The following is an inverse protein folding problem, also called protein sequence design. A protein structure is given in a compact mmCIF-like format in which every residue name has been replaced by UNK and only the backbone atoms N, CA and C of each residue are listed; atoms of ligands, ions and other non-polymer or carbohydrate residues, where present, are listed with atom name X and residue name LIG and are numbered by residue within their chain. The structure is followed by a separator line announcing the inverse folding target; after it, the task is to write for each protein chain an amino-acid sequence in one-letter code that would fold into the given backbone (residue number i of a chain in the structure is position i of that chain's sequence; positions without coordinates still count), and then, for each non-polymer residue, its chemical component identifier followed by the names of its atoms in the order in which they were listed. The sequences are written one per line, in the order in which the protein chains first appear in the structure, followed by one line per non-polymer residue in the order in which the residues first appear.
data_IF_818543120428
#
_entry.id   IF_818543120428
#
_cell.length_a   1.000
_cell.length_b   1.000
_cell.length_c   1.000
_cell.angle_alpha   90.00
_cell.angle_beta   90.00
_cell.angle_gamma   90.00
#
_symmetry.space_group_name_H-M   'P 1'
#
loop_
_entity.id
_entity.type
_entity.pdbx_description
1 polymer ?
#
# COMPACT_ATOMS: atom_id res chain seq x y z
N UNK A 1 5.99 7.49 16.47
CA UNK A 1 5.83 5.81 17.10
C UNK A 1 7.26 5.35 15.76
N UNK A 2 8.22 4.97 16.17
CA UNK A 2 9.44 4.44 15.41
C UNK A 2 9.04 3.53 14.51
N UNK A 3 9.80 2.59 13.62
CA UNK A 3 9.49 1.45 13.12
C UNK A 3 9.46 0.06 14.40
N UNK A 4 10.23 0.04 15.05
CA UNK A 4 10.58 -1.29 15.68
C UNK A 4 9.03 -1.69 17.08
N UNK A 5 8.68 -0.43 17.47
CA UNK A 5 7.25 -0.44 17.99
C UNK A 5 6.43 -0.74 16.58
N UNK A 6 6.66 0.01 15.64
CA UNK A 6 4.94 -0.68 14.52
C UNK A 6 4.83 -2.21 14.36
N UNK A 7 7.12 -2.82 14.33
CA UNK A 7 6.72 -3.86 13.57
C UNK A 7 5.91 -5.10 15.05
N UNK A 8 6.55 -4.45 16.21
CA UNK A 8 6.03 -5.32 17.45
C UNK A 8 4.40 -5.54 17.66
N UNK A 9 3.82 -4.19 17.31
CA UNK A 9 2.53 -4.01 17.25
C UNK A 9 1.86 -4.73 16.11
N UNK A 10 2.32 -4.46 15.14
CA UNK A 10 2.02 -5.28 13.56
C UNK A 10 1.97 -6.88 14.05
N UNK A 11 2.55 -7.41 14.81
CA UNK A 11 2.79 -8.62 14.79
C UNK A 11 2.06 -9.16 16.14
N UNK A 12 1.90 -8.31 17.14
CA UNK A 12 0.62 -9.50 18.14
C UNK A 12 -0.42 -8.82 18.02
N UNK A 13 -0.56 -8.08 16.76
CA UNK A 13 -1.88 -7.66 16.55
C UNK A 13 -2.64 -8.75 15.70
N UNK A 14 -3.95 -9.67 16.39
CA UNK A 14 -4.54 -10.44 16.03
C UNK A 14 -5.06 -10.04 14.41
N UNK A 15 -4.58 -10.78 13.24
CA UNK A 15 -4.75 -10.47 11.85
C UNK A 15 -6.51 -10.78 11.74
N UNK A 16 -6.74 -9.46 11.36
CA UNK A 16 -8.14 -9.42 10.82
C UNK A 16 -8.72 -9.96 9.42
N UNK A 17 -9.33 -11.30 9.88
CA UNK A 17 -9.77 -12.32 9.07
C UNK A 17 -9.95 -11.58 7.62
N UNK A 18 -9.30 -12.31 6.77
CA UNK A 18 -9.95 -11.63 5.35
C UNK A 18 -11.50 -11.57 5.00
N UNK A 19 -11.62 -10.44 4.33
CA UNK A 19 -13.22 -9.69 4.16
C UNK A 19 -13.82 -11.07 3.11
N UNK A 20 -14.51 -11.69 3.68
CA UNK A 20 -14.48 -13.00 2.51
C UNK A 20 -15.56 -12.17 2.11
N UNK A 21 -15.25 -11.37 0.39
CA UNK A 21 -16.11 -11.30 -0.18
C UNK A 21 -16.10 -12.42 -1.36
N UNK A 22 -17.85 -13.10 -1.59
CA UNK A 22 -18.37 -13.76 -2.44
C UNK A 22 -17.65 -14.31 -3.42
N UNK A 23 -18.07 -15.29 -3.74
CA UNK A 23 -17.23 -16.10 -4.73
C UNK A 23 -17.33 -15.15 -6.08
N UNK A 24 -16.64 -14.57 -6.56
CA UNK A 24 -16.29 -13.95 -7.96
C UNK A 24 -15.29 -14.51 -9.22
N UNK A 25 -15.85 -14.33 -10.37
CA UNK A 25 -15.12 -14.79 -11.15
C UNK A 25 -13.36 -14.72 -11.37
N UNK A 26 -12.62 -15.40 -10.91
CA UNK A 26 -11.24 -15.22 -11.35
C UNK A 26 -10.54 -14.20 -11.08
N UNK A 27 -10.68 -13.32 -10.37
CA UNK A 27 -9.77 -12.09 -10.13
C UNK A 27 -8.70 -12.29 -10.48
N UNK A 28 -7.77 -11.16 -11.33
CA UNK A 28 -6.25 -11.25 -11.26
C UNK A 28 -5.69 -10.81 -9.95
N UNK A 29 -4.90 -11.79 -9.60
CA UNK A 29 -3.55 -11.90 -8.76
C UNK A 29 -2.51 -10.53 -9.08
N UNK A 30 -2.47 -9.99 -8.21
CA UNK A 30 -1.68 -9.06 -7.74
C UNK A 30 -1.10 -8.50 -6.42
N UNK A 31 0.30 -7.74 -6.32
CA UNK A 31 0.77 -7.75 -4.83
C UNK A 31 1.39 -6.27 -4.96
N UNK A 32 1.05 -5.94 -3.58
CA UNK A 32 2.03 -4.26 -3.22
C UNK A 32 2.75 -4.71 -1.90
N UNK A 33 3.58 -3.63 -2.41
CA UNK A 33 4.77 -3.32 -0.87
C UNK A 33 3.90 -2.46 -0.71
N UNK A 34 4.27 -2.18 1.33
CA UNK A 34 3.87 -1.40 1.90
C UNK A 34 4.95 -0.95 2.60
N UNK A 35 6.19 -0.29 1.85
CA UNK A 35 7.38 -0.46 2.26
C UNK A 35 7.72 1.18 3.38
N UNK A 36 7.73 0.65 4.38
CA UNK A 36 7.88 1.77 5.49
C UNK A 36 9.66 2.21 5.98
N UNK A 37 10.35 3.03 6.06
CA UNK A 37 11.35 3.70 6.08
C UNK A 37 11.31 4.89 7.60
N UNK A 38 12.11 4.85 8.69
CA UNK A 38 12.17 5.74 9.64
C UNK A 38 13.39 6.59 9.25
N UNK A 39 12.78 7.87 9.54
CA UNK A 39 13.17 9.66 9.72
C UNK A 39 12.99 9.86 10.40
N UNK A 40 14.17 11.00 11.05
CA UNK A 40 14.01 11.52 12.46
C UNK A 40 13.22 10.26 13.05
N UNK A 41 13.75 8.84 13.73
CA UNK A 41 12.85 8.37 14.59
C UNK A 41 11.39 8.68 14.67
N UNK A 42 10.68 8.84 13.39
CA UNK A 42 9.71 8.57 12.62
C UNK A 42 9.24 7.63 11.21
N UNK A 43 8.22 7.00 11.67
CA UNK A 43 8.03 6.39 10.55
C UNK A 43 7.11 6.68 9.75
N UNK A 44 8.07 6.25 8.27
CA UNK A 44 7.19 6.75 7.13
C UNK A 44 7.00 5.55 5.81
N UNK A 45 5.37 6.28 5.16
CA UNK A 45 5.19 4.80 4.17
C UNK A 45 5.88 5.57 2.90
N UNK A 46 6.43 4.93 1.92
CA UNK A 46 7.31 5.39 0.63
C UNK A 46 5.90 4.94 0.05
N UNK A 47 5.34 5.95 -1.12
CA UNK A 47 4.11 6.11 -2.58
C UNK A 47 4.80 6.20 -3.24
N UNK A 48 4.27 5.62 -4.14
CA UNK A 48 4.41 6.61 -5.72
C UNK A 48 3.28 7.38 -5.83
N UNK A 49 3.82 8.02 -6.95
CA UNK A 49 2.63 9.01 -7.93
C UNK A 49 3.08 8.20 -9.71
N UNK A 50 1.83 7.73 -10.29
CA UNK A 50 2.23 7.46 -11.67
C UNK A 50 1.61 8.38 -12.31
N UNK A 51 2.46 8.70 -13.43
CA UNK A 51 2.24 9.45 -14.69
C UNK A 51 0.87 9.53 -15.52
N UNK A 52 0.37 10.63 -15.56
CA UNK A 52 -0.68 10.96 -16.03
C UNK A 52 -1.26 10.46 -17.55
N UNK A 53 -0.06 9.76 -18.22
CA UNK A 53 -0.24 9.64 -19.42
C UNK A 53 -0.30 8.06 -19.58
N UNK A 54 0.21 7.17 -18.36
CA UNK A 54 -0.38 5.73 -18.50
C UNK A 54 -2.27 5.18 -18.44
N UNK A 55 -1.98 4.25 -19.32
CA UNK A 55 -3.63 3.69 -19.52
C UNK A 55 -4.59 3.53 -18.40
N UNK A 56 -3.53 2.89 -17.21
CA UNK A 56 -4.07 2.55 -15.83
C UNK A 56 -3.63 3.68 -15.00
N UNK A 57 -5.43 3.90 -14.10
CA UNK A 57 -4.35 4.72 -13.00
C UNK A 57 -3.88 5.98 -13.01
N UNK A 58 -3.64 6.75 -14.20
CA UNK A 58 -3.41 7.76 -14.54
C UNK A 58 -3.73 8.89 -13.27
N UNK A 59 -2.35 9.55 -12.85
CA UNK A 59 -2.40 10.28 -11.79
C UNK A 59 -2.49 9.76 -10.60
N UNK A 60 -2.81 8.72 -10.24
CA UNK A 60 -3.28 8.12 -9.04
C UNK A 60 -1.69 8.11 -7.69
N UNK A 61 -1.96 7.85 -6.59
CA UNK A 61 -1.26 7.81 -5.64
C UNK A 61 -1.42 6.13 -5.33
N UNK A 62 -0.23 5.21 -5.27
CA UNK A 62 -0.38 4.04 -5.53
C UNK A 62 0.87 3.68 -4.43
N UNK A 63 0.59 2.63 -3.56
CA UNK A 63 1.81 1.81 -3.37
C UNK A 63 2.62 1.24 -4.49
N UNK A 64 3.43 1.06 -4.35
CA UNK A 64 4.62 -0.05 -5.67
C UNK A 64 3.88 -1.42 -5.63
N UNK A 65 4.16 -2.19 -6.98
CA UNK A 65 3.03 -3.36 -7.06
C UNK A 65 2.17 -3.18 -8.27
N UNK A 66 2.00 -4.44 -8.71
CA UNK A 66 1.29 -5.01 -10.00
C UNK A 66 0.75 -6.20 -9.66
N UNK A 67 1.12 -6.60 -10.95
CA UNK A 67 0.31 -8.04 -11.42
C UNK A 67 1.34 -9.10 -11.33
N UNK A 68 0.31 -10.44 -10.60
CA UNK A 68 1.66 -11.77 -10.57
C UNK A 68 2.01 -12.16 -12.16
N UNK A 69 3.21 -12.22 -12.63
CA UNK A 69 3.31 -13.07 -13.87
C UNK A 69 4.06 -14.11 -13.40
N UNK A 70 3.74 -14.35 -15.21
CA UNK A 70 4.40 -16.18 -15.11
C UNK A 70 6.22 -16.42 -14.81
N UNK A 71 6.99 -15.30 -14.49
CA UNK A 71 8.04 -14.99 -14.14
C UNK A 71 8.33 -15.50 -13.04
N UNK A 72 7.08 -15.18 -11.61
CA UNK A 72 7.15 -14.56 -10.10
C UNK A 72 6.86 -16.24 -9.76
N UNK A 73 7.43 -16.47 -8.71
CA UNK A 73 7.69 -18.24 -7.77
C UNK A 73 6.28 -17.67 -6.49
N UNK A 74 6.26 -16.59 -6.14
CA UNK A 74 5.11 -16.12 -5.13
C UNK A 74 4.73 -14.83 -5.26
N UNK A 75 3.46 -14.09 -4.48
CA UNK A 75 2.94 -12.97 -4.33
C UNK A 75 4.03 -12.24 -3.77
N UNK A 76 4.67 -12.86 -2.83
CA UNK A 76 5.52 -11.68 -2.22
C UNK A 76 6.98 -11.36 -3.44
N UNK A 77 7.68 -12.32 -4.21
CA UNK A 77 8.38 -12.01 -5.18
C UNK A 77 7.55 -10.98 -6.00
N UNK A 78 6.34 -10.91 -6.63
CA UNK A 78 5.81 -10.33 -7.15
C UNK A 78 6.00 -8.75 -6.55
N UNK A 79 5.45 -8.82 -5.00
CA UNK A 79 5.67 -7.18 -4.57
C UNK A 79 7.11 -7.03 -4.21
N UNK A 80 8.00 -7.75 -4.67
CA UNK A 80 9.33 -7.34 -4.80
C UNK A 80 10.37 -7.10 -5.85
N UNK A 81 9.51 -7.89 -7.01
CA UNK A 81 9.84 -7.17 -8.27
C UNK A 81 9.48 -6.05 -8.69
N UNK A 82 8.28 -5.69 -8.43
CA UNK A 82 7.46 -4.21 -8.61
C UNK A 82 8.88 -3.41 -7.93
N UNK A 83 8.65 -3.29 -6.43
CA UNK A 83 9.18 -2.29 -5.49
C UNK A 83 10.92 -2.57 -6.35
N UNK A 84 11.20 -3.14 -6.96
CA UNK A 84 12.56 -2.92 -7.74
C UNK A 84 12.87 -2.20 -8.86
N UNK A 85 11.45 -2.49 -9.49
CA UNK A 85 11.65 -2.06 -11.13
C UNK A 85 10.68 -0.81 -11.18
N UNK A 86 9.73 -0.45 -9.97
CA UNK A 86 9.14 1.12 -10.32
C UNK A 86 10.12 2.05 -9.10
N UNK A 87 11.10 1.52 -8.15
CA UNK A 87 11.72 2.27 -7.37
C UNK A 87 13.63 1.82 -6.90
N UNK A 88 14.28 0.94 -8.45
CA UNK A 88 15.13 0.68 -8.24
C UNK A 88 15.89 0.33 -6.82
N UNK A 89 14.91 0.05 -5.83
CA UNK A 89 15.08 -0.69 -4.98
C UNK A 89 15.06 -2.67 -4.70
N UNK A 90 16.56 -3.02 -4.73
CA UNK A 90 16.79 -4.33 -4.51
C UNK A 90 16.17 -4.58 -3.43
N UNK A 91 15.88 -6.15 -3.48
CA UNK A 91 14.82 -7.20 -2.27
C UNK A 91 15.73 -7.42 -0.76
N UNK A 92 16.98 -7.00 -1.24
CA UNK A 92 18.30 -6.76 -0.01
C UNK A 92 18.15 -5.47 0.94
N UNK A 93 17.82 -4.29 0.43
CA UNK A 93 17.08 -3.39 1.80
C UNK A 93 16.07 -3.46 2.01
N UNK A 94 15.16 -5.04 2.10
CA UNK A 94 13.66 -4.27 2.75
C UNK A 94 13.39 -5.68 3.14
N UNK A 95 13.10 -5.52 4.90
CA UNK A 95 12.96 -6.84 5.14
C UNK A 95 11.19 -6.78 5.27
N UNK A 96 10.95 -7.80 4.86
CA UNK A 96 9.08 -8.30 4.80
C UNK A 96 9.08 -8.55 6.53
N UNK A 97 7.96 -8.32 6.98
CA UNK A 97 7.97 -8.52 8.37
C UNK A 97 6.29 -9.09 8.64
N UNK A 98 5.77 -8.98 7.30
CA UNK A 98 3.91 -9.42 7.71
C UNK A 98 3.23 -9.18 6.14
N UNK A 99 1.76 -9.31 6.30
CA UNK A 99 1.24 -9.61 5.19
C UNK A 99 -0.20 -9.62 5.79
N UNK A 100 -0.87 -8.05 4.78
CA UNK A 100 -1.91 -7.70 5.15
C UNK A 100 -3.04 -8.67 4.56
N UNK A 101 -4.71 -8.39 5.25
CA UNK A 101 -5.32 -9.21 4.75
C UNK A 101 -6.10 -9.11 3.01
N UNK A 102 -6.16 -9.67 2.31
CA UNK A 102 -6.33 -9.75 1.06
C UNK A 102 -7.27 -8.80 0.61
N UNK A 103 -7.02 -7.88 -0.25
CA UNK A 103 -7.50 -6.66 -1.00
C UNK A 103 -8.80 -7.22 -2.08
N UNK A 104 -9.78 -7.29 -1.69
CA UNK A 104 -10.58 -7.36 -3.20
C UNK A 104 -11.05 -6.14 -3.77
N UNK A 105 -10.67 -5.40 -4.93
CA UNK A 105 -10.58 -4.32 -5.62
C UNK A 105 -12.41 -4.58 -6.15
N UNK A 106 -12.87 -3.42 -6.90
CA UNK A 106 -14.02 -3.08 -7.45
C UNK A 106 -13.89 -3.67 -8.74
N UNK A 107 -12.46 -3.65 -9.45
CA UNK A 107 -11.71 -3.68 -10.85
C UNK A 107 -11.49 -5.12 -11.37
N UNK A 108 -11.63 -5.98 -10.56
CA UNK A 108 -10.84 -7.43 -11.07
C UNK A 108 -10.34 -7.50 -10.51
N UNK A 109 -9.58 -7.38 -9.60
CA UNK A 109 -8.15 -7.60 -9.07
C UNK A 109 -8.15 -8.27 -6.99
N UNK A 110 -7.25 -9.00 -7.44
CA UNK A 110 -7.00 -9.31 -5.98
C UNK A 110 -5.91 -9.03 -5.83
N UNK A 111 -5.64 -7.92 -4.17
CA UNK A 111 -4.21 -7.24 -4.26
C UNK A 111 -4.03 -8.16 -2.99
N UNK A 112 -2.80 -8.47 -2.57
CA UNK A 112 -1.58 -9.12 -1.37
C UNK A 112 -0.96 -8.43 -1.07
N UNK A 113 -1.25 -7.46 -0.08
CA UNK A 113 -0.66 -6.14 0.34
C UNK A 113 0.74 -6.92 1.75
N UNK A 114 2.01 -6.91 1.11
CA UNK A 114 3.48 -6.89 1.64
C UNK A 114 3.70 -5.92 2.74
N UNK A 115 3.66 -5.78 4.25
CA UNK A 115 4.50 -4.92 4.64
C UNK A 115 5.60 -4.81 5.18
N UNK A 116 6.98 -3.96 4.53
CA UNK A 116 8.25 -4.11 4.39
C UNK A 116 9.08 -3.05 5.30
N UNK A 117 10.16 -3.25 5.86
CA UNK A 117 11.05 -2.20 6.60
C UNK A 117 12.39 -2.12 5.44
N UNK A 118 12.44 -0.93 5.17
CA UNK A 118 13.53 -0.66 4.41
C UNK A 118 14.45 0.13 5.18
N UNK A 119 15.72 -0.72 5.07
CA UNK A 119 16.88 -0.05 5.39
C UNK A 119 17.35 1.18 5.63
N UNK A 120 18.01 1.80 6.83
CA UNK A 120 17.61 3.05 7.54
C UNK A 120 18.45 4.25 6.19
N UNK A 121 19.35 3.62 5.55
CA UNK A 121 20.02 4.40 4.36
C UNK A 121 19.92 3.97 2.71
N UNK A 122 18.53 3.20 2.78
CA UNK A 122 17.75 3.03 1.34
C UNK A 122 17.81 4.31 1.00
N UNK A 123 18.40 4.21 -0.47
CA UNK A 123 18.10 5.05 -1.37
C UNK A 123 17.39 4.94 -2.40
N UNK A 124 16.64 5.09 -3.14
CA UNK A 124 15.50 4.53 -4.19
C UNK A 124 15.73 5.46 -5.17
N UNK A 125 15.74 5.76 -6.89
CA UNK A 125 14.93 6.14 -7.88
C UNK A 125 14.23 5.48 -8.49
N UNK A 126 12.76 6.27 -9.39
CA UNK A 126 12.17 5.62 -9.67
C UNK A 126 12.24 5.90 -11.55
N UNK A 127 11.60 4.49 -12.13
CA UNK A 127 11.58 4.26 -13.61
C UNK A 127 10.45 5.59 -13.53
N UNK A 128 10.65 6.53 -14.42
CA UNK A 128 10.03 7.43 -14.56
C UNK A 128 9.20 6.85 -15.61
N UNK A 129 9.10 6.02 -16.48
CA UNK A 129 8.05 5.13 -17.34
C UNK A 129 6.62 5.08 -16.26
N UNK A 130 6.79 4.71 -15.26
CA UNK A 130 6.03 4.01 -14.48
C UNK A 130 5.35 4.73 -13.13
N UNK A 131 6.74 5.88 -12.58
CA UNK A 131 6.89 6.87 -11.78
C UNK A 131 7.11 8.05 -11.37
N UNK A 132 6.12 8.80 -12.05
CA UNK A 132 6.20 10.09 -12.08
C UNK A 132 6.56 10.68 -10.81
N UNK A 133 6.58 10.39 -10.02
CA UNK A 133 7.24 10.79 -8.21
C UNK A 133 7.03 9.75 -7.14
N UNK A 134 7.88 9.77 -6.42
CA UNK A 134 7.69 8.75 -4.98
C UNK A 134 8.16 10.09 -3.89
N UNK A 135 7.73 9.78 -2.71
CA UNK A 135 7.60 10.47 -1.87
C UNK A 135 7.17 9.63 -0.20
N UNK A 136 7.56 10.49 0.76
CA UNK A 136 7.34 9.81 2.05
C UNK A 136 6.10 10.63 3.03
N UNK A 137 5.12 9.88 3.13
CA UNK A 137 4.12 10.04 3.92
C UNK A 137 4.05 9.72 5.48
N UNK A 138 4.15 10.48 6.73
CA UNK A 138 4.23 10.26 7.76
C UNK A 138 3.13 9.61 8.21
N UNK A 139 4.05 7.89 9.26
CA UNK A 139 2.39 7.15 9.43
C UNK A 139 1.45 8.01 10.49
N UNK A 140 2.54 9.17 10.79
CA UNK A 140 1.36 9.59 12.61
C UNK A 140 0.03 10.27 11.46
N UNK A 141 0.19 10.64 10.04
CA UNK A 141 -0.39 11.36 9.93
C UNK A 141 -1.71 10.79 9.30
N UNK A 142 -1.33 9.28 8.96
CA UNK A 142 -2.00 8.26 8.46
C UNK A 142 -3.21 7.64 9.96
N UNK A 143 -2.37 8.03 10.68
CA UNK A 143 -3.45 7.34 11.67
C UNK A 143 -4.08 8.28 12.55
N UNK A 144 -4.26 9.63 11.98
CA UNK A 144 -5.62 10.44 12.92
C UNK A 144 -6.36 10.29 11.89
N UNK A 145 -7.51 9.91 12.13
CA UNK A 145 -8.72 9.61 11.61
C UNK A 145 -9.56 10.91 10.94
N UNK A 146 -8.64 12.29 11.53
CA UNK A 146 -9.56 13.60 11.55
C UNK A 146 -8.90 13.91 10.12
N UNK A 147 -7.91 13.54 9.73
CA UNK A 147 -7.10 13.97 8.46
C UNK A 147 -7.64 13.10 7.25
N UNK A 148 -8.98 12.06 7.26
CA UNK A 148 -9.33 11.63 6.63
C UNK A 148 -10.63 12.13 5.84
N UNK A 149 -11.01 12.67 4.65
CA UNK A 149 -12.28 13.05 3.84
C UNK A 149 -13.60 11.87 3.77
N UNK A 150 -14.40 11.71 3.95
CA UNK A 150 -15.77 11.18 3.21
C UNK A 150 -15.26 11.11 1.92
N UNK A 151 -15.75 10.47 0.99
CA UNK A 151 -15.73 10.17 -0.50
C UNK A 151 -16.56 9.51 -0.87
N UNK A 152 -17.73 9.90 -1.19
CA UNK A 152 -19.14 9.61 -1.59
C UNK A 152 -19.17 9.05 -3.11
N UNK A 153 -18.98 7.70 -3.00
CA UNK A 153 -19.04 7.15 -4.65
C UNK A 153 -20.27 6.06 -4.68
N UNK A 154 -20.90 6.53 -6.17
CA UNK A 154 -22.12 6.40 -6.64
C UNK A 154 -21.84 4.04 -7.18
N UNK A 155 -22.63 3.74 -6.81
CA UNK A 155 -22.62 2.69 -7.21
C UNK A 155 -23.88 1.57 -7.25
N UNK A 156 -24.36 1.27 -8.41
CA UNK A 156 -25.09 0.50 -8.64
C UNK A 156 -26.75 1.10 -8.08
N UNK A 157 -26.40 2.05 -8.17
CA UNK A 157 -28.00 3.72 -7.25
C UNK A 157 -27.29 3.67 -6.20
N UNK A 158 -26.56 2.40 -5.54
CA UNK A 158 -26.32 2.81 -3.92
C UNK A 158 -25.03 4.00 -3.97
N UNK A 159 -25.35 5.23 -2.82
CA UNK A 159 -24.27 5.51 -2.55
C UNK A 159 -23.08 4.39 -1.32
N UNK A 160 -21.85 4.22 -2.11
CA UNK A 160 -20.99 4.03 -0.69
C UNK A 160 -19.77 5.12 -0.59
N UNK A 161 -19.31 4.90 0.90
CA UNK A 161 -18.46 6.22 1.40
C UNK A 161 -17.44 5.67 1.18
N UNK A 162 -16.29 5.90 0.46
CA UNK A 162 -14.96 5.94 0.40
C UNK A 162 -14.33 7.01 1.63
N UNK A 163 -12.74 6.53 2.09
CA UNK A 163 -12.39 7.64 2.60
C UNK A 163 -10.82 8.46 1.93
N UNK A 164 -10.81 9.42 1.61
CA UNK A 164 -9.47 10.08 1.01
C UNK A 164 -8.73 10.57 2.20
N UNK A 165 -7.29 10.92 1.36
CA UNK A 165 -6.55 11.58 2.07
C UNK A 165 -5.63 12.49 1.41
N UNK A 166 -5.99 14.44 1.43
CA UNK A 166 -5.00 14.90 0.93
C UNK A 166 -3.34 15.26 0.58
N UNK A 167 -2.45 14.80 -0.10
CA UNK A 167 -1.69 15.03 0.33
C UNK A 167 -1.11 16.11 -0.59
N UNK A 168 0.15 16.81 -0.70
CA UNK A 168 0.94 17.59 -1.71
C UNK A 168 0.99 17.28 -3.41
N UNK A 169 0.99 15.78 -3.31
CA UNK A 169 1.25 15.12 -4.28
C UNK A 169 -0.13 14.88 -5.25
N UNK A 170 -1.32 14.93 -4.69
CA UNK A 170 -3.25 14.77 -4.94
C UNK A 170 -3.67 13.66 -3.39
N UNK A 171 -4.77 13.64 -4.42
CA UNK A 171 -6.02 12.84 -3.66
C UNK A 171 -5.21 11.07 -3.11
N UNK A 172 -5.25 10.63 -2.17
CA UNK A 172 -5.16 9.00 -1.87
C UNK A 172 -6.13 8.60 -1.73
N UNK A 173 -6.53 7.87 -2.30
CA UNK A 173 -7.65 7.42 -2.31
C UNK A 173 -7.50 5.83 -2.95
N UNK A 174 -8.59 4.80 -3.05
CA UNK A 174 -9.13 3.84 -3.49
C UNK A 174 -8.57 2.72 -2.70
N UNK A 175 -7.63 1.29 -3.35
CA UNK A 175 -7.55 0.70 -2.95
C UNK A 175 -6.44 0.83 -2.37
N UNK A 176 -5.38 1.68 -2.45
CA UNK A 176 -4.13 1.88 -1.66
C UNK A 176 -4.81 3.09 -0.36
N UNK A 177 -5.46 4.11 -0.56
CA UNK A 177 -6.21 4.05 0.85
C UNK A 177 -6.53 3.20 2.07
N UNK A 178 -7.29 2.56 1.24
CA UNK A 178 -8.18 1.20 2.09
C UNK A 178 -6.81 0.38 2.54
N UNK A 179 -6.22 -0.22 1.94
CA UNK A 179 -4.73 -0.99 2.73
C UNK A 179 -4.37 -0.09 3.87
N UNK A 180 -3.76 1.48 3.38
CA UNK A 180 -3.56 1.98 4.60
C UNK A 180 -4.63 1.81 5.68
N UNK A 181 -5.55 2.38 5.78
CA UNK A 181 -6.28 2.34 6.75
C UNK A 181 -6.27 0.89 7.21
N UNK A 182 -6.33 -0.10 6.61
CA UNK A 182 -6.40 -1.65 7.23
C UNK A 182 -4.77 -1.67 8.30
N UNK A 183 -3.74 -1.47 7.85
CA UNK A 183 -2.65 -1.14 8.33
C UNK A 183 -2.28 -0.14 9.31
N UNK A 184 -3.23 0.73 9.58
CA UNK A 184 -3.33 1.74 10.66
C UNK A 184 -4.54 1.27 11.90
N UNK A 185 -5.19 0.50 11.30
CA UNK A 185 -6.43 -0.15 12.27
C UNK A 185 -5.65 -0.95 12.86
N UNK A 186 -4.54 -1.89 12.29
CA UNK A 186 -4.19 -2.99 13.01
C UNK A 186 -3.49 -2.56 14.08
N UNK A 187 -2.29 -1.66 14.05
CA UNK A 187 -1.57 -0.88 14.96
C UNK A 187 -2.20 -0.68 16.32
N UNK A 188 -3.42 -0.19 15.78
CA UNK A 188 -4.13 0.24 16.67
C UNK A 188 -4.94 -0.31 18.07
N UNK A 189 -5.28 -1.23 17.33
CA UNK A 189 -5.49 -2.50 18.36
C UNK A 189 -4.92 -2.49 19.89
N UNK A 190 -5.51 -2.90 20.75
CA UNK A 190 -4.98 -3.29 21.92
C UNK A 190 -4.22 -4.68 21.77
N UNK A 191 -3.07 -4.59 22.16
CA UNK A 191 -2.06 -6.02 22.69
C UNK A 191 -2.08 -6.46 23.71
#
# INVERSE_FOLDING_TARGET
MNSEHIIARFQLSPTAAPDQGIDTPKKRASAVMLPLIDVDDHAHILLCKRPIYLHHHPGEICLPGGKFEASDITLRTTALRELHEELNITPSNVKVFGQLPLYSTLTGFNISPFVGMLNKHTIWENDHNEVQASFLLPLRDLTNEANWQPLPFQRFGKTIILYGYNTPHGLLWGATASIIKNFTKQLALPV
#
